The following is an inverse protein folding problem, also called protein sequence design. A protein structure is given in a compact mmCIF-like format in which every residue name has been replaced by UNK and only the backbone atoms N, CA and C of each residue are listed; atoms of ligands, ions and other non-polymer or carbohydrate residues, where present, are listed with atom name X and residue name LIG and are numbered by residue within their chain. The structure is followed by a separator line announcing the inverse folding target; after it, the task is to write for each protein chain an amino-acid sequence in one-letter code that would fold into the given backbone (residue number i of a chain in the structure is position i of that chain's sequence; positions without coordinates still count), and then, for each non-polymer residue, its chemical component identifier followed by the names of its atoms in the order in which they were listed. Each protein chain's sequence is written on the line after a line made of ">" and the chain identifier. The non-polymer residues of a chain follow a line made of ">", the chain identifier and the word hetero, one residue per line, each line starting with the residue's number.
data_IF_129013242365
#
_entry.id   IF_129013242365
#
_cell.length_a   1.000
_cell.length_b   1.000
_cell.length_c   1.000
_cell.angle_alpha   90.00
_cell.angle_beta   90.00
_cell.angle_gamma   90.00
#
_symmetry.space_group_name_H-M   'P 1'
#
loop_
_entity.id
_entity.type
_entity.pdbx_description
1 polymer ?
#
# COMPACT_ATOMS: atom_id res chain seq x y z
N UNK A 1 -15.85 -4.11 1.48
CA UNK A 1 -16.42 -3.06 1.89
C UNK A 1 -14.88 -2.07 2.18
N UNK A 2 -15.27 -0.75 1.15
CA UNK A 2 -14.49 0.21 1.65
C UNK A 2 -14.84 1.41 1.94
N UNK A 3 -13.94 1.88 2.99
CA UNK A 3 -14.55 3.27 3.39
C UNK A 3 -13.72 4.30 2.57
N UNK A 4 -14.26 5.08 2.21
CA UNK A 4 -13.99 6.40 1.85
C UNK A 4 -13.70 7.51 2.57
N UNK A 5 -13.40 8.65 2.47
CA UNK A 5 -12.52 9.97 3.25
C UNK A 5 -13.50 10.75 4.06
N UNK A 6 -14.57 10.35 3.91
CA UNK A 6 -15.97 11.13 4.52
C UNK A 6 -17.14 10.35 5.48
N UNK A 7 -16.48 8.59 5.81
CA UNK A 7 -17.33 7.53 6.61
C UNK A 7 -18.75 7.40 5.96
N UNK A 8 -18.98 7.85 4.71
CA UNK A 8 -19.88 7.41 3.62
C UNK A 8 -19.36 5.92 2.95
N UNK A 9 -20.69 4.87 3.17
CA UNK A 9 -20.68 3.61 2.60
C UNK A 9 -20.57 3.74 1.57
N UNK A 10 -20.59 3.97 0.15
CA UNK A 10 -21.21 3.55 -1.12
C UNK A 10 -21.24 2.09 -1.71
N UNK A 11 -22.07 1.51 -2.53
CA UNK A 11 -22.09 0.73 -3.11
C UNK A 11 -20.92 0.65 -4.38
N UNK A 12 -20.45 -0.71 -4.08
CA UNK A 12 -18.85 -1.28 -5.24
C UNK A 12 -19.09 -0.33 -6.17
N UNK A 13 -20.02 -0.20 -7.17
CA UNK A 13 -19.99 0.16 -8.02
C UNK A 13 -19.44 1.52 -8.35
N UNK A 14 -20.22 2.53 -7.46
CA UNK A 14 -20.00 3.75 -7.48
C UNK A 14 -18.97 4.83 -7.05
N UNK A 15 -18.12 3.57 -6.11
CA UNK A 15 -16.56 4.02 -6.23
C UNK A 15 -15.59 3.91 -7.44
N UNK A 16 -16.36 3.38 -8.05
CA UNK A 16 -15.42 2.60 -9.25
C UNK A 16 -16.09 4.03 -10.65
N UNK A 17 -17.31 4.19 -10.57
CA UNK A 17 -17.90 5.14 -11.45
C UNK A 17 -17.41 6.95 -11.46
N UNK A 18 -16.85 7.08 -10.37
CA UNK A 18 -16.36 8.23 -10.34
C UNK A 18 -15.01 8.91 -11.17
N UNK A 19 -14.30 7.23 -11.65
CA UNK A 19 -13.50 7.58 -12.50
C UNK A 19 -13.70 7.52 -13.70
N UNK A 20 -14.16 8.46 -14.75
CA UNK A 20 -14.25 8.16 -15.89
C UNK A 20 -13.21 7.13 -16.75
N UNK A 21 -13.84 6.33 -17.22
CA UNK A 21 -11.95 5.40 -17.45
C UNK A 21 -11.68 6.21 -18.76
N UNK A 22 -11.12 7.16 -18.36
CA UNK A 22 -10.49 7.69 -19.87
C UNK A 22 -8.97 7.39 -20.69
N UNK A 23 -9.00 6.16 -20.49
CA UNK A 23 -7.51 5.38 -20.58
C UNK A 23 -6.86 5.89 -20.05
N UNK A 24 -6.40 6.69 -19.19
CA UNK A 24 -4.83 7.25 -18.75
C UNK A 24 -5.12 6.48 -17.21
N UNK A 25 -4.24 5.51 -17.32
CA UNK A 25 -3.79 4.65 -15.56
C UNK A 25 -3.74 5.47 -14.83
N UNK A 26 -4.06 5.40 -13.82
CA UNK A 26 -4.36 6.18 -12.32
C UNK A 26 -2.31 5.97 -12.31
N UNK A 27 -1.75 6.85 -12.42
CA UNK A 27 -0.44 6.65 -11.66
C UNK A 27 -0.40 6.49 -10.09
N UNK A 28 -1.24 6.38 -9.37
CA UNK A 28 -1.31 5.22 -7.98
C UNK A 28 -1.99 4.23 -8.10
N UNK A 29 -1.38 3.42 -7.93
CA UNK A 29 -1.49 1.80 -7.06
C UNK A 29 -1.79 1.86 -6.07
N UNK A 30 -3.07 0.45 -5.57
CA UNK A 30 -2.99 0.34 -4.26
C UNK A 30 -2.22 -1.03 -3.53
N UNK A 31 -1.85 -0.72 -2.46
CA UNK A 31 -0.69 -1.70 -2.40
C UNK A 31 -1.28 -1.76 -0.74
N UNK A 32 -1.58 -3.14 -0.30
CA UNK A 32 -2.26 -3.89 0.88
C UNK A 32 -1.36 -4.90 1.83
N UNK A 33 -0.79 -3.99 2.97
CA UNK A 33 0.29 -5.25 3.50
C UNK A 33 -0.70 -5.48 4.76
N UNK A 34 -1.04 -6.90 5.29
CA UNK A 34 -1.38 -7.55 6.78
C UNK A 34 -1.34 -8.79 7.50
N UNK A 35 -0.61 -8.77 8.53
CA UNK A 35 -0.14 -9.61 9.37
C UNK A 35 1.26 -9.73 9.76
N UNK A 36 1.29 -10.71 10.52
CA UNK A 36 2.82 -10.75 11.22
C UNK A 36 3.23 -9.66 12.13
N UNK A 37 4.37 -8.99 11.54
CA UNK A 37 5.31 -7.83 11.82
C UNK A 37 4.63 -6.42 11.28
N UNK A 38 3.48 -6.78 10.45
CA UNK A 38 3.00 -5.46 9.90
C UNK A 38 2.01 -4.72 11.24
N UNK A 39 2.26 -3.00 10.87
CA UNK A 39 1.87 -2.37 12.00
C UNK A 39 0.33 -1.97 11.45
N UNK A 40 -0.59 -2.13 12.07
CA UNK A 40 -2.25 -1.81 11.68
C UNK A 40 -2.05 -0.56 11.77
N UNK A 41 -2.45 0.63 10.77
CA UNK A 41 -2.18 1.94 10.91
C UNK A 41 -4.03 2.49 10.48
N UNK A 42 -4.70 3.10 10.42
CA UNK A 42 -5.74 3.43 10.32
C UNK A 42 -5.89 4.76 9.16
N UNK A 43 -4.46 4.90 8.92
CA UNK A 43 -4.18 5.96 8.05
C UNK A 43 -3.38 5.24 6.43
N UNK A 44 -4.14 5.99 5.49
CA UNK A 44 -3.62 5.62 4.25
C UNK A 44 -2.26 6.80 3.82
N UNK A 45 -0.98 5.83 3.92
CA UNK A 45 -0.03 6.51 3.60
C UNK A 45 0.25 6.47 2.40
N UNK A 46 0.76 7.40 1.37
CA UNK A 46 1.67 7.14 0.31
C UNK A 46 2.84 6.18 0.58
N UNK A 47 3.13 5.27 -0.49
CA UNK A 47 4.22 4.41 -0.42
C UNK A 47 4.88 4.23 -1.73
N UNK A 48 6.11 4.56 -2.11
CA UNK A 48 6.49 4.74 -3.02
C UNK A 48 6.76 2.60 -3.45
N UNK A 49 6.26 2.78 -4.80
CA UNK A 49 6.27 0.93 -5.98
C UNK A 49 7.88 0.94 -5.16
N UNK A 50 8.69 1.18 -5.63
CA UNK A 50 10.32 1.11 -4.94
C UNK A 50 10.33 0.29 -3.90
N UNK A 51 9.92 0.45 -2.67
CA UNK A 51 9.82 0.15 -1.51
C UNK A 51 9.30 -1.10 -1.30
N UNK A 52 8.30 -1.75 -1.73
CA UNK A 52 7.87 -2.80 -2.13
C UNK A 52 8.98 -4.12 -1.95
N UNK A 53 9.55 -3.78 -2.81
CA UNK A 53 10.67 -5.10 -2.70
C UNK A 53 11.53 -5.41 -1.53
N UNK A 54 12.16 -4.27 -1.27
CA UNK A 54 12.54 -4.15 0.34
C UNK A 54 12.06 -5.04 1.21
N UNK A 55 10.29 -4.72 1.06
CA UNK A 55 9.36 -4.73 2.40
C UNK A 55 9.46 -6.78 2.46
N UNK A 56 8.94 -6.82 1.00
CA UNK A 56 8.74 -8.54 0.97
C UNK A 56 10.18 -9.21 1.56
N UNK A 57 11.06 -8.91 0.95
CA UNK A 57 12.88 -9.46 1.24
C UNK A 57 12.99 -9.37 2.74
N UNK A 58 12.03 -8.34 3.27
CA UNK A 58 12.79 -8.23 4.90
C UNK A 58 11.13 -9.62 5.69
N UNK A 59 10.09 -9.15 5.01
CA UNK A 59 8.98 -10.04 5.52
C UNK A 59 8.96 -11.71 5.52
N UNK A 60 10.06 -12.33 4.29
CA UNK A 60 10.56 -13.28 3.83
C UNK A 60 12.16 -14.20 4.59
N UNK A 61 12.46 -12.67 5.51
CA UNK A 61 13.59 -13.21 6.82
C UNK A 61 14.66 -13.42 5.44
N UNK A 62 14.75 -12.95 4.03
CA UNK A 62 15.42 -12.88 3.14
C UNK A 62 16.64 -11.92 3.08
N UNK A 63 17.67 -11.92 3.01
CA UNK A 63 18.65 -10.49 2.34
C UNK A 63 18.17 -9.34 1.73
N UNK A 64 18.04 -8.26 1.76
CA UNK A 64 17.63 -7.22 1.33
C UNK A 64 18.81 -7.11 0.11
N UNK A 65 18.91 -7.07 -1.08
CA UNK A 65 19.61 -6.56 -1.92
C UNK A 65 20.09 -5.42 -2.13
N UNK A 66 21.35 -5.48 -1.70
CA UNK A 66 21.78 -3.77 -1.76
C UNK A 66 21.66 -2.61 -3.12
N UNK A 67 21.53 -3.65 -4.30
CA UNK A 67 21.07 -2.58 -5.40
C UNK A 67 19.63 -2.29 -6.01
N UNK A 68 19.13 -2.74 -4.53
CA UNK A 68 17.24 -1.65 -4.68
C UNK A 68 17.71 -0.74 -4.68
N UNK A 69 16.72 0.68 -5.61
CA UNK A 69 16.91 1.63 -5.25
C UNK A 69 15.42 1.97 -4.46
N UNK A 70 14.70 1.43 -3.73
CA UNK A 70 14.27 1.44 -2.69
C UNK A 70 14.38 1.07 -1.75
N UNK A 71 14.05 1.97 -0.11
CA UNK A 71 14.13 1.76 0.79
C UNK A 71 13.27 0.55 1.67
N UNK A 72 13.52 0.01 2.95
CA UNK A 72 12.74 -0.61 3.61
C UNK A 72 11.82 0.26 4.36
N UNK A 73 10.41 0.48 4.74
CA UNK A 73 9.59 1.37 4.99
C UNK A 73 9.55 1.28 6.18
N UNK A 74 10.63 1.47 7.41
CA UNK A 74 10.60 0.99 8.67
C UNK A 74 8.97 1.29 9.56
N UNK A 75 8.77 2.29 9.31
CA UNK A 75 7.12 3.02 9.50
C UNK A 75 6.00 2.05 9.12
N UNK A 76 5.81 0.87 8.72
CA UNK A 76 5.34 -0.55 8.36
C UNK A 76 5.42 -1.51 9.28
N UNK A 77 6.35 -1.44 9.81
CA UNK A 77 6.94 -2.55 10.53
C UNK A 77 6.56 -2.95 11.92
N UNK A 78 6.12 -3.44 13.03
CA UNK A 78 5.77 -3.05 14.09
C UNK A 78 7.78 -2.50 15.15
N UNK A 79 7.07 -1.64 15.45
CA UNK A 79 8.30 -1.85 16.86
C UNK A 79 8.10 -2.88 17.81
N UNK A 80 9.45 -3.10 17.78
CA UNK A 80 9.58 -4.33 18.48
C UNK A 80 9.52 -3.79 20.71
#
# INVERSE_FOLDING_TARGET
>A
MLRGVEGRCFPLQQAIDRQRFTGIHAETAIFIAAGGTIAIRSDRNPLSALHVAPLIAYLAVSPIPSDLEGELPVGWIKSA
#
